data_IF_239570927861
#
_entry.id   IF_239570927861
#
_cell.length_a   1.000
_cell.length_b   1.000
_cell.length_c   1.000
_cell.angle_alpha   90.00
_cell.angle_beta   90.00
_cell.angle_gamma   90.00
#
_symmetry.space_group_name_H-M   'P 1'
#
loop_
_entity.id
_entity.type
_entity.pdbx_description
1 polymer ?
#
# COMPACT_ATOMS: atom_id res chain seq x y z
N UNK A 1 39.82 26.80 10.09
CA UNK A 1 39.22 27.70 8.71
C UNK A 1 38.89 26.86 7.83
N UNK A 2 38.47 25.71 7.37
CA UNK A 2 38.28 24.47 6.51
C UNK A 2 36.56 24.90 5.62
N UNK A 3 36.71 25.72 4.50
CA UNK A 3 36.24 25.88 2.86
C UNK A 3 35.53 24.45 2.70
N UNK A 4 34.96 23.53 2.74
CA UNK A 4 34.63 22.79 2.07
C UNK A 4 33.90 22.83 0.51
N UNK A 5 34.11 22.64 -0.20
CA UNK A 5 33.90 22.91 -1.55
C UNK A 5 32.68 21.58 -1.75
N UNK A 6 31.63 22.13 -1.50
CA UNK A 6 30.55 21.23 -2.86
C UNK A 6 30.68 21.19 -3.95
N UNK A 7 30.96 19.96 -4.74
CA UNK A 7 30.56 19.77 -5.74
C UNK A 7 29.80 19.42 -6.01
N UNK A 8 28.69 20.36 -6.78
CA UNK A 8 27.62 20.45 -7.83
C UNK A 8 27.35 19.46 -8.50
N UNK A 9 26.70 18.06 -8.55
CA UNK A 9 26.91 17.26 -9.70
C UNK A 9 25.47 17.52 -10.66
N UNK A 10 25.62 18.50 -11.73
CA UNK A 10 24.90 18.87 -12.48
C UNK A 10 24.44 17.65 -13.62
N UNK A 11 23.32 16.83 -13.45
CA UNK A 11 22.67 16.23 -13.86
C UNK A 11 22.10 16.43 -15.64
N UNK A 12 23.49 16.40 -16.65
CA UNK A 12 23.36 16.84 -17.92
C UNK A 12 21.51 16.54 -18.23
N UNK A 13 20.59 17.10 -18.54
CA UNK A 13 19.62 16.79 -19.47
C UNK A 13 19.93 16.73 -20.80
N UNK A 14 20.47 15.79 -21.51
CA UNK A 14 20.10 15.73 -23.20
C UNK A 14 19.01 16.46 -23.57
N UNK A 15 18.69 17.64 -23.90
CA UNK A 15 18.15 18.13 -25.18
C UNK A 15 18.52 18.06 -26.39
N UNK A 16 18.45 16.52 -26.65
CA UNK A 16 18.45 15.80 -28.47
C UNK A 16 18.51 16.86 -29.79
N UNK A 17 18.89 17.79 -29.58
CA UNK A 17 18.93 18.29 -30.81
C UNK A 17 19.20 18.43 -32.37
N UNK A 18 18.13 17.69 -32.77
CA UNK A 18 18.34 17.41 -34.29
C UNK A 18 18.58 18.33 -35.60
N UNK A 19 19.82 18.55 -35.17
CA UNK A 19 20.19 19.23 -36.48
C UNK A 19 20.49 18.51 -37.57
N UNK A 20 19.76 18.23 -38.97
CA UNK A 20 20.45 17.97 -39.68
C UNK A 20 20.05 18.46 -41.42
N UNK A 21 20.99 19.57 -42.40
CA UNK A 21 20.35 20.24 -43.14
C UNK A 21 20.30 19.15 -44.13
N UNK A 22 19.30 19.62 -45.00
CA UNK A 22 18.72 19.49 -46.34
C UNK A 22 19.88 18.46 -47.44
N UNK A 23 18.64 17.71 -47.52
CA UNK A 23 18.34 17.05 -49.17
C UNK A 23 16.61 17.21 -49.62
N UNK A 24 16.27 17.94 -50.69
CA UNK A 24 14.83 18.00 -51.05
C UNK A 24 14.47 16.33 -51.70
N UNK A 25 13.53 15.98 -51.19
CA UNK A 25 12.06 15.11 -52.21
C UNK A 25 10.96 14.91 -51.40
N UNK A 26 10.01 15.86 -51.95
CA UNK A 26 8.73 15.70 -51.85
C UNK A 26 7.97 14.03 -52.20
N UNK A 27 8.11 13.57 -50.51
CA UNK A 27 6.67 12.78 -50.33
C UNK A 27 5.89 13.16 -49.08
N UNK A 28 4.29 12.88 -49.46
CA UNK A 28 3.85 13.25 -48.05
C UNK A 28 4.16 12.68 -46.62
N UNK A 29 4.45 13.03 -45.75
CA UNK A 29 5.18 12.47 -44.58
C UNK A 29 4.14 12.09 -43.48
N UNK A 30 3.68 10.50 -43.37
CA UNK A 30 2.63 10.10 -42.99
C UNK A 30 2.50 10.79 -41.30
N UNK A 31 1.20 11.19 -40.98
CA UNK A 31 1.43 11.53 -39.23
C UNK A 31 1.85 10.33 -38.30
N UNK A 32 2.08 10.30 -37.93
CA UNK A 32 2.91 9.44 -36.54
C UNK A 32 3.61 10.03 -35.94
N UNK A 33 2.71 10.95 -34.90
CA UNK A 33 3.27 11.52 -33.41
C UNK A 33 2.94 10.20 -32.48
N UNK A 34 3.91 8.95 -32.57
CA UNK A 34 4.40 8.28 -31.57
C UNK A 34 4.52 9.03 -30.14
N UNK A 35 3.99 9.31 -29.26
CA UNK A 35 4.15 9.88 -27.86
C UNK A 35 5.41 9.06 -27.44
N UNK A 36 6.23 9.65 -27.41
CA UNK A 36 7.18 8.93 -26.71
C UNK A 36 7.22 8.50 -25.23
N UNK A 37 7.07 7.46 -24.68
CA UNK A 37 6.97 7.43 -23.19
C UNK A 37 8.18 7.95 -22.37
N UNK A 38 7.76 8.65 -21.96
CA UNK A 38 9.44 9.21 -21.17
C UNK A 38 8.95 8.19 -19.77
N UNK A 39 10.21 7.30 -19.18
CA UNK A 39 10.29 6.65 -18.06
C UNK A 39 11.05 7.08 -17.24
N UNK A 40 10.90 8.30 -16.77
CA UNK A 40 11.61 8.96 -15.32
C UNK A 40 11.74 8.42 -14.27
N UNK A 41 13.18 8.06 -14.24
CA UNK A 41 13.33 7.66 -12.35
C UNK A 41 13.94 8.52 -11.49
N UNK A 42 13.66 8.85 -10.64
CA UNK A 42 14.38 9.54 -9.76
C UNK A 42 15.01 8.55 -8.82
N UNK A 43 15.90 8.34 -8.67
CA UNK A 43 16.88 8.38 -7.10
C UNK A 43 16.23 8.73 -6.18
N UNK A 44 15.96 8.47 -5.34
CA UNK A 44 14.60 9.60 -4.44
C UNK A 44 15.14 10.79 -3.91
N UNK A 45 14.57 12.16 -4.96
CA UNK A 45 14.69 12.89 -4.81
C UNK A 45 15.06 13.98 -3.63
N UNK A 46 16.39 13.70 -3.08
CA UNK A 46 17.03 14.66 -1.95
C UNK A 46 16.15 15.49 -1.31
N UNK A 47 15.05 15.94 -1.57
CA UNK A 47 14.08 16.73 -0.98
C UNK A 47 12.43 16.92 -2.24
N UNK A 48 11.57 17.14 -1.51
CA UNK A 48 10.09 17.16 -2.58
C UNK A 48 10.50 18.22 -3.29
N UNK A 49 10.89 19.57 -2.58
CA UNK A 49 11.21 20.44 -3.86
C UNK A 49 11.74 19.84 -5.07
N UNK A 50 12.76 19.12 -4.83
CA UNK A 50 13.65 18.76 -6.12
C UNK A 50 12.74 17.71 -6.86
N UNK A 51 11.54 16.77 -6.20
CA UNK A 51 10.30 16.17 -6.91
C UNK A 51 10.01 16.51 -7.67
N UNK A 52 9.25 17.93 -7.15
CA UNK A 52 7.78 19.11 -7.52
C UNK A 52 8.72 19.89 -9.00
N UNK A 53 9.86 20.60 -9.19
CA UNK A 53 10.53 20.98 -9.74
C UNK A 53 10.57 19.59 -11.28
N UNK A 54 10.60 18.31 -10.63
CA UNK A 54 10.76 17.61 -11.66
C UNK A 54 9.47 17.55 -12.58
N UNK A 55 8.45 17.22 -11.81
CA UNK A 55 6.79 17.06 -12.42
C UNK A 55 6.48 18.03 -13.08
N UNK A 56 6.65 19.20 -12.34
CA UNK A 56 6.79 20.44 -13.64
C UNK A 56 7.27 20.70 -14.62
N UNK A 57 8.58 20.03 -14.85
CA UNK A 57 9.51 20.07 -16.11
C UNK A 57 8.79 18.80 -16.89
N UNK A 58 8.40 18.12 -15.88
CA UNK A 58 7.57 17.02 -17.31
C UNK A 58 6.43 17.41 -17.65
N UNK A 59 5.58 18.62 -17.16
CA UNK A 59 4.10 18.35 -17.19
C UNK A 59 3.31 17.05 -16.81
N UNK A 60 3.48 16.65 -15.82
CA UNK A 60 3.03 15.45 -15.42
C UNK A 60 2.61 16.01 -13.70
N UNK A 61 1.51 15.66 -13.56
CA UNK A 61 0.32 15.66 -12.34
C UNK A 61 0.64 14.21 -11.29
N UNK A 62 1.03 14.68 -10.72
CA UNK A 62 0.77 13.08 -10.10
C UNK A 62 -0.55 12.93 -9.05
N UNK A 63 -1.57 11.95 -9.41
CA UNK A 63 -2.21 11.44 -8.39
C UNK A 63 -2.24 11.32 -6.92
N UNK A 64 -1.38 10.62 -6.21
CA UNK A 64 -0.74 10.37 -5.09
C UNK A 64 0.53 10.37 -4.71
N UNK A 65 0.66 10.63 -3.58
CA UNK A 65 2.28 10.40 -2.88
C UNK A 65 2.24 9.42 -1.76
N UNK A 66 3.49 8.50 -1.54
CA UNK A 66 3.49 8.18 -0.87
C UNK A 66 5.32 7.86 -0.30
N UNK A 67 4.90 7.90 1.31
CA UNK A 67 5.84 7.74 2.00
C UNK A 67 6.01 6.29 3.06
N UNK A 68 7.30 5.79 3.02
CA UNK A 68 7.60 4.30 4.21
C UNK A 68 8.62 4.85 5.05
N UNK A 69 8.42 4.16 6.23
CA UNK A 69 8.82 4.01 6.68
C UNK A 69 9.21 2.40 7.38
N UNK A 70 10.38 1.21 7.25
CA UNK A 70 10.19 0.36 7.58
C UNK A 70 9.15 -0.12 6.77
N UNK A 71 8.37 -1.39 7.25
CA UNK A 71 7.44 -1.59 6.54
C UNK A 71 5.92 -0.89 6.62
N UNK A 72 5.94 0.56 7.29
CA UNK A 72 4.59 1.47 7.18
C UNK A 72 5.02 2.27 6.12
N UNK A 73 3.53 2.04 5.72
CA UNK A 73 3.60 2.64 4.73
C UNK A 73 1.72 3.38 4.74
N UNK A 74 2.46 4.76 4.20
CA UNK A 74 0.84 5.91 3.87
C UNK A 74 1.06 6.46 2.22
N UNK A 75 -0.31 6.81 1.74
CA UNK A 75 -0.14 7.63 1.00
C UNK A 75 -1.26 8.94 1.24
N UNK A 76 -1.09 9.70 0.16
CA UNK A 76 -2.10 11.30 0.25
C UNK A 76 -2.58 11.36 -1.50
N UNK A 77 -4.10 11.24 -1.54
CA UNK A 77 -4.24 11.88 -2.82
C UNK A 77 -3.73 13.30 -3.18
N UNK A 78 -3.25 13.42 -4.02
CA UNK A 78 -3.03 14.96 -4.40
C UNK A 78 -4.48 15.64 -4.99
N UNK A 79 -4.81 16.71 -4.28
CA UNK A 79 -6.48 17.73 -4.74
C UNK A 79 -5.41 18.11 -5.76
N UNK A 80 -6.78 18.24 -6.49
CA UNK A 80 -6.70 19.56 -8.09
C UNK A 80 -6.48 20.69 -7.41
N UNK A 81 -5.18 21.61 -7.86
CA UNK A 81 -4.92 22.71 -7.81
C UNK A 81 -3.91 22.93 -6.48
N UNK A 82 -3.98 21.61 -5.75
CA UNK A 82 -2.67 21.66 -4.44
C UNK A 82 -1.28 21.18 -4.63
N UNK A 83 -0.28 22.10 -4.54
CA UNK A 83 1.19 21.33 -4.79
C UNK A 83 1.46 20.60 -4.26
N UNK A 84 2.58 19.12 -5.39
CA UNK A 84 3.20 18.36 -4.06
C UNK A 84 3.78 18.55 -3.14
N UNK A 85 4.50 20.25 -2.81
CA UNK A 85 5.19 20.64 -1.52
C UNK A 85 3.65 20.79 0.02
N UNK A 86 3.06 21.12 -0.96
CA UNK A 86 1.36 21.10 0.02
C UNK A 86 0.95 19.70 0.62
N UNK A 87 0.81 18.82 -0.57
CA UNK A 87 0.55 17.31 -0.44
C UNK A 87 1.43 16.93 0.52
N UNK A 88 2.72 16.61 0.69
CA UNK A 88 3.66 16.36 1.47
C UNK A 88 3.53 16.85 2.90
N UNK A 89 3.16 18.24 2.50
CA UNK A 89 3.17 18.53 4.26
C UNK A 89 1.86 18.00 4.89
N UNK A 90 0.85 17.87 4.29
CA UNK A 90 -0.67 17.19 4.53
C UNK A 90 -0.84 15.49 4.84
N UNK A 91 0.33 15.30 3.99
CA UNK A 91 0.51 13.77 3.95
C UNK A 91 1.08 13.54 5.91
N UNK A 92 2.61 14.39 6.01
CA UNK A 92 3.21 14.64 7.44
C UNK A 92 2.10 14.85 8.39
N UNK A 93 1.13 15.72 8.49
CA UNK A 93 -0.08 16.07 9.15
C UNK A 93 -0.48 14.92 9.37
N UNK A 94 -1.27 14.52 8.55
CA UNK A 94 -2.55 13.37 8.56
C UNK A 94 -1.88 12.21 9.49
N UNK A 95 -0.31 11.96 8.40
CA UNK A 95 0.11 10.48 9.42
C UNK A 95 0.61 10.78 10.69
N UNK A 96 1.01 11.60 11.02
CA UNK A 96 1.37 11.94 13.04
C UNK A 96 0.56 12.07 13.38
N UNK A 97 -0.81 12.50 12.73
CA UNK A 97 -2.04 12.32 13.39
C UNK A 97 -3.09 10.83 13.45
N UNK A 98 -2.48 10.28 12.65
CA UNK A 98 -2.27 8.63 12.58
C UNK A 98 -1.79 8.03 13.23
N UNK A 99 -0.43 8.03 13.52
CA UNK A 99 0.25 7.24 14.56
C UNK A 99 -0.09 8.14 15.97
N UNK A 100 -0.50 8.69 16.08
CA UNK A 100 -0.47 8.80 17.53
C UNK A 100 -1.69 8.69 17.94
N UNK A 101 -3.37 8.66 17.06
CA UNK A 101 -4.21 7.86 17.57
C UNK A 101 -4.27 6.65 17.78
N UNK A 102 -3.81 5.74 16.21
CA UNK A 102 -3.29 4.00 16.58
C UNK A 102 -2.49 3.95 17.56
N UNK A 103 -1.79 4.47 18.03
CA UNK A 103 -0.66 3.95 19.43
C UNK A 103 -1.69 4.16 20.76
N UNK A 104 -2.44 5.25 20.49
CA UNK A 104 -3.20 5.40 22.02
C UNK A 104 -4.78 4.46 21.76
N UNK A 105 -5.11 4.44 20.79
CA UNK A 105 -6.19 3.25 20.55
C UNK A 105 -5.85 1.68 21.19
N UNK A 106 -4.35 1.20 20.54
CA UNK A 106 -3.97 0.14 20.72
C UNK A 106 -3.51 0.10 22.04
N UNK A 107 -2.87 0.94 22.80
CA UNK A 107 -2.71 0.89 24.34
C UNK A 107 -4.38 1.12 25.33
N UNK A 108 -5.36 1.63 24.45
CA UNK A 108 -6.59 1.72 25.45
C UNK A 108 -7.16 0.90 25.15
N UNK A 109 -6.89 -0.01 23.95
CA UNK A 109 -7.79 -1.12 24.18
C UNK A 109 -6.93 -2.78 24.86
N UNK A 110 -5.15 -2.40 25.21
CA UNK A 110 -4.88 -3.50 25.60
C UNK A 110 -5.39 -3.10 27.16
N UNK A 111 -5.40 -2.13 27.72
CA UNK A 111 -6.00 -1.72 29.02
C UNK A 111 -7.38 -2.04 29.48
N UNK A 112 -8.14 -2.03 28.14
CA UNK A 112 -9.35 -2.27 28.62
C UNK A 112 -10.24 -3.34 28.81
N UNK A 113 -9.57 -4.45 27.64
CA UNK A 113 -9.55 -6.01 28.29
C UNK A 113 -9.17 -6.50 28.83
N UNK A 114 -8.99 -7.09 29.74
CA UNK A 114 -8.42 -7.83 30.71
C UNK A 114 -8.20 -8.94 30.74
N UNK A 115 -9.13 -9.84 29.50
CA UNK A 115 -9.50 -10.78 29.26
C UNK A 115 -8.93 -11.51 28.38
N UNK A 116 -8.09 -10.19 27.48
CA UNK A 116 -7.31 -9.99 25.96
C UNK A 116 -6.03 -11.53 26.44
N UNK A 117 -5.89 -12.38 25.62
CA UNK A 117 -5.03 -13.46 25.42
C UNK A 117 -3.32 -12.88 25.92
N UNK A 118 -2.57 -13.32 26.88
CA UNK A 118 -1.51 -12.24 26.79
C UNK A 118 -0.20 -12.50 25.67
N UNK A 119 -0.52 -13.55 24.84
CA UNK A 119 0.13 -13.53 23.20
C UNK A 119 -0.62 -12.10 22.61
N UNK A 120 -1.67 -11.87 22.10
CA UNK A 120 -2.61 -11.00 21.43
C UNK A 120 -2.18 -9.27 22.66
N UNK A 121 -1.92 -9.25 23.49
CA UNK A 121 -1.58 -8.10 24.33
C UNK A 121 -0.12 -7.71 24.24
N UNK A 122 1.10 -8.84 24.01
CA UNK A 122 2.26 -9.10 23.60
C UNK A 122 2.79 -8.31 22.05
N UNK A 123 1.69 -8.80 21.43
CA UNK A 123 1.29 -8.10 19.51
C UNK A 123 1.15 -7.12 19.52
N UNK A 124 -0.03 -6.88 20.07
CA UNK A 124 -0.94 -5.18 20.19
C UNK A 124 0.67 -4.35 21.04
N UNK A 125 1.39 -4.69 22.08
CA UNK A 125 2.46 -3.71 22.33
C UNK A 125 3.25 -3.80 21.54
N UNK A 126 3.68 -4.93 20.90
CA UNK A 126 5.23 -4.57 19.64
C UNK A 126 4.64 -3.87 18.16
N UNK A 127 3.36 -3.86 18.04
CA UNK A 127 2.44 -3.21 16.91
C UNK A 127 2.41 -1.90 17.71
N UNK A 128 2.23 -1.35 19.12
CA UNK A 128 1.87 0.06 19.42
C UNK A 128 3.75 0.81 19.47
N UNK A 129 4.35 -0.02 19.63
CA UNK A 129 6.17 0.17 19.71
C UNK A 129 6.38 0.86 18.59
N UNK A 130 6.02 -0.04 17.99
CA UNK A 130 6.90 0.06 16.59
C UNK A 130 6.18 1.17 15.42
N UNK A 131 4.71 1.83 15.71
CA UNK A 131 4.02 2.84 15.70
C UNK A 131 4.65 4.19 16.30
N UNK A 132 5.17 4.24 17.39
CA UNK A 132 5.63 5.52 18.03
C UNK A 132 6.75 5.14 17.99
N UNK A 133 7.95 4.60 17.62
CA UNK A 133 9.14 4.44 16.99
C UNK A 133 8.78 5.45 15.65
N UNK A 134 7.82 5.17 14.53
CA UNK A 134 7.68 5.97 13.45
C UNK A 134 7.28 7.20 13.74
N UNK A 135 6.40 7.54 14.34
CA UNK A 135 5.68 9.04 15.20
C UNK A 135 7.55 9.59 15.30
N UNK A 136 8.22 9.35 16.57
CA UNK A 136 9.35 9.69 16.61
C UNK A 136 10.04 10.23 15.42
N UNK A 137 10.03 9.51 14.52
CA UNK A 137 11.06 9.57 13.40
C UNK A 137 10.33 10.55 12.57
N UNK A 138 9.11 10.42 12.24
CA UNK A 138 8.01 11.18 10.97
C UNK A 138 8.01 12.91 12.09
N UNK A 139 8.07 13.15 13.69
CA UNK A 139 8.69 14.47 14.53
C UNK A 139 9.99 14.70 14.18
N UNK A 140 10.98 13.91 14.12
CA UNK A 140 12.42 14.49 14.00
C UNK A 140 12.99 14.88 12.58
N UNK A 141 12.28 13.90 11.62
CA UNK A 141 12.92 13.94 10.39
C UNK A 141 11.80 14.58 9.36
N UNK A 142 10.50 14.27 9.95
CA UNK A 142 9.41 14.74 8.13
C UNK A 142 8.84 13.33 7.77
N UNK A 143 8.32 13.38 6.66
CA UNK A 143 8.22 12.25 5.41
C UNK A 143 8.98 12.34 4.56
N UNK A 144 9.22 11.01 3.93
CA UNK A 144 10.57 10.56 3.04
C UNK A 144 9.36 10.08 1.73
N UNK A 145 9.19 10.93 0.58
CA UNK A 145 8.35 10.37 -0.41
C UNK A 145 9.23 8.94 -1.02
N UNK A 146 8.93 8.32 -0.74
CA UNK A 146 9.10 7.16 -1.19
C UNK A 146 8.24 6.71 -2.97
N UNK A 147 7.06 7.11 -3.00
CA UNK A 147 6.61 6.47 -4.20
C UNK A 147 5.79 7.57 -5.08
N UNK A 148 4.80 7.28 -6.09
CA UNK A 148 3.98 8.51 -6.56
C UNK A 148 3.33 7.59 -7.28
N UNK A 149 2.20 8.18 -7.36
CA UNK A 149 1.23 7.78 -8.68
C UNK A 149 0.65 8.56 -9.80
N UNK A 150 0.47 8.36 -11.10
CA UNK A 150 0.05 9.61 -11.89
C UNK A 150 -1.30 9.20 -12.41
N UNK A 151 -1.93 10.19 -12.51
CA UNK A 151 -3.30 10.00 -13.40
C UNK A 151 -3.37 9.32 -14.63
N UNK A 152 -4.30 8.36 -15.19
CA UNK A 152 -4.19 8.20 -16.35
C UNK A 152 -3.62 6.85 -16.66
N UNK A 153 -3.70 5.46 -16.41
CA UNK A 153 -3.65 4.32 -17.25
C UNK A 153 -1.82 4.20 -17.50
N UNK A 154 -0.84 5.38 -17.21
CA UNK A 154 0.52 5.15 -17.41
C UNK A 154 1.03 5.75 -16.20
N UNK A 155 1.46 4.78 -15.24
CA UNK A 155 2.04 5.33 -14.07
C UNK A 155 3.27 5.05 -14.05
N UNK A 156 4.55 6.00 -13.74
CA UNK A 156 5.83 5.92 -13.87
C UNK A 156 5.97 5.55 -12.48
N UNK A 157 6.70 4.25 -11.31
CA UNK A 157 7.01 4.25 -10.49
C UNK A 157 8.33 4.72 -10.23
N UNK A 158 8.50 5.49 -8.53
CA UNK A 158 9.94 6.11 -8.14
C UNK A 158 10.32 4.36 -6.99
N UNK A 159 9.71 3.97 -6.69
CA UNK A 159 10.23 3.16 -5.61
C UNK A 159 9.26 1.74 -6.69
N UNK A 160 10.92 0.82 -7.61
CA UNK A 160 10.79 -0.23 -8.49
C UNK A 160 11.79 0.05 -9.40
N UNK A 161 12.16 1.44 -9.31
CA UNK A 161 13.34 1.50 -10.89
C UNK A 161 14.70 1.10 -10.02
N UNK A 162 14.99 1.50 -8.80
CA UNK A 162 16.59 1.15 -8.84
C UNK A 162 16.70 -0.38 -8.46
N UNK A 163 16.04 -1.47 -8.67
CA UNK A 163 16.37 -2.83 -8.61
C UNK A 163 16.28 -3.25 -10.10
N UNK A 164 16.37 -2.32 -11.42
CA UNK A 164 16.57 -3.06 -12.61
C UNK A 164 18.08 -3.56 -13.56
N UNK A 165 19.24 -2.87 -12.45
CA UNK A 165 20.15 -2.60 -13.07
C UNK A 165 21.49 -3.49 -11.88
N UNK A 166 20.90 -4.96 -11.56
CA UNK A 166 22.24 -5.78 -11.21
C UNK A 166 21.88 -6.99 -11.04
N UNK A 167 21.17 -7.97 -11.85
CA UNK A 167 21.26 -9.44 -12.43
C UNK A 167 21.47 -9.40 -13.91
N UNK A 168 23.06 -10.05 -13.96
CA UNK A 168 22.73 -10.57 -15.71
C UNK A 168 22.05 -11.48 -15.79
N UNK A 169 21.07 -11.31 -16.61
CA UNK A 169 20.23 -12.35 -17.06
C UNK A 169 20.55 -13.62 -17.35
N UNK A 170 20.83 -14.68 -16.75
CA UNK A 170 21.17 -15.97 -16.87
C UNK A 170 20.53 -16.21 -18.46
N UNK A 171 22.12 -16.42 -19.22
CA UNK A 171 21.43 -16.89 -21.09
C UNK A 171 21.97 -18.22 -20.88
N UNK A 172 20.36 -18.86 -19.92
CA UNK A 172 20.21 -20.25 -19.48
C UNK A 172 18.59 -20.93 -20.61
N UNK A 173 18.81 -22.22 -20.96
CA UNK A 173 17.56 -22.37 -21.50
C UNK A 173 16.49 -22.18 -20.11
N UNK A 174 15.43 -22.09 -20.27
CA UNK A 174 14.22 -21.92 -19.28
C UNK A 174 13.94 -23.93 -19.56
N UNK A 175 14.14 -24.52 -18.89
CA UNK A 175 13.80 -25.84 -18.27
C UNK A 175 11.95 -25.58 -17.77
N UNK A 176 11.70 -25.27 -18.48
CA UNK A 176 9.89 -25.84 -17.32
C UNK A 176 9.78 -26.38 -16.00
N UNK A 177 9.46 -26.30 -15.00
CA UNK A 177 9.66 -26.74 -13.93
C UNK A 177 9.28 -28.32 -14.03
N UNK A 178 9.76 -29.16 -14.10
CA UNK A 178 8.71 -30.49 -13.68
C UNK A 178 7.89 -30.64 -12.51
N UNK A 179 6.64 -31.02 -12.73
CA UNK A 179 5.63 -30.79 -11.81
C UNK A 179 5.81 -32.22 -11.25
N UNK A 180 6.52 -32.46 -10.44
CA UNK A 180 7.30 -33.35 -9.27
C UNK A 180 6.47 -32.85 -8.13
N UNK A 181 5.07 -34.05 -7.73
CA UNK A 181 4.02 -33.51 -6.95
C UNK A 181 5.12 -33.73 -5.90
N UNK A 182 3.86 -33.06 -4.97
CA UNK A 182 4.54 -32.77 -3.49
C UNK A 182 3.76 -33.98 -2.88
N UNK A 183 4.78 -34.84 -2.75
CA UNK A 183 4.95 -35.93 -1.28
C UNK A 183 5.23 -35.26 0.10
N UNK A 184 3.92 -35.16 0.53
CA UNK A 184 3.70 -35.03 2.17
C UNK A 184 4.42 -36.41 2.80
N UNK A 185 5.96 -36.46 3.25
CA UNK A 185 5.92 -37.39 4.39
C UNK A 185 5.73 -37.60 5.45
N UNK A 186 4.63 -37.61 6.04
CA UNK A 186 4.25 -37.87 7.46
C UNK A 186 4.94 -38.74 8.22
N UNK A 187 6.65 -38.27 8.64
CA UNK A 187 7.10 -39.11 9.80
C UNK A 187 7.69 -38.26 11.11
N UNK A 188 6.66 -37.51 12.06
CA UNK A 188 7.20 -36.85 13.33
C UNK A 188 6.48 -36.96 14.23
N UNK A 189 6.81 -37.90 15.05
CA UNK A 189 6.64 -37.96 16.19
C UNK A 189 6.45 -36.84 17.61
N UNK A 190 5.92 -36.69 18.12
CA UNK A 190 5.97 -36.17 19.25
C UNK A 190 5.27 -34.39 19.68
N UNK A 191 4.07 -34.53 20.25
CA UNK A 191 3.22 -33.50 20.99
C UNK A 191 2.79 -32.06 19.79
N UNK A 192 2.67 -32.34 18.36
CA UNK A 192 2.52 -31.36 17.53
C UNK A 192 0.73 -30.97 18.45
N UNK A 193 0.84 -29.89 19.09
CA UNK A 193 -0.48 -28.82 18.75
C UNK A 193 -0.71 -28.50 17.41
N UNK A 194 -1.70 -29.47 17.28
CA UNK A 194 -2.28 -28.86 15.87
C UNK A 194 -3.06 -27.87 16.07
N UNK A 195 -2.35 -26.99 15.40
CA UNK A 195 -2.98 -25.37 15.48
C UNK A 195 -4.03 -25.61 14.25
N UNK A 196 -5.16 -25.58 14.81
CA UNK A 196 -6.36 -25.46 13.69
C UNK A 196 -6.25 -24.37 12.91
N UNK A 197 -5.81 -24.91 11.50
CA UNK A 197 -5.87 -23.56 10.47
C UNK A 197 -7.22 -22.84 10.94
N UNK A 198 -7.29 -21.72 10.42
CA UNK A 198 -8.37 -20.76 9.84
C UNK A 198 -9.92 -21.40 10.07
N UNK A 199 -10.77 -21.17 11.21
CA UNK A 199 -11.73 -21.49 11.02
C UNK A 199 -13.14 -20.67 10.41
N UNK A 200 -12.41 -19.70 9.93
CA UNK A 200 -12.42 -19.09 8.22
C UNK A 200 -12.87 -20.05 7.14
N UNK A 201 -14.10 -20.07 6.73
CA UNK A 201 -13.79 -20.95 5.44
C UNK A 201 -13.11 -20.96 4.40
N UNK A 202 -12.21 -19.85 4.50
CA UNK A 202 -10.84 -19.06 3.51
C UNK A 202 -9.30 -19.49 3.96
N UNK A 203 -8.60 -20.50 3.86
CA UNK A 203 -7.44 -20.26 4.63
C UNK A 203 -6.00 -19.39 3.91
N UNK A 204 -6.70 -18.13 3.46
CA UNK A 204 -6.09 -16.89 2.83
C UNK A 204 -6.33 -16.00 3.86
N UNK A 205 -7.56 -16.47 4.81
CA UNK A 205 -8.28 -15.11 5.59
C UNK A 205 -7.23 -14.80 6.61
N UNK A 206 -7.66 -13.81 7.31
CA UNK A 206 -6.95 -13.27 8.53
C UNK A 206 -7.93 -13.60 9.56
N UNK A 207 -7.85 -14.11 10.68
CA UNK A 207 -8.11 -15.24 11.48
C UNK A 207 -9.36 -14.20 12.69
N UNK A 208 -8.14 -13.26 13.22
CA UNK A 208 -9.04 -12.48 14.45
C UNK A 208 -8.39 -11.26 13.62
N UNK A 209 -9.16 -10.14 14.52
CA UNK A 209 -8.90 -8.31 14.62
C UNK A 209 -9.47 -7.77 15.14
N UNK A 210 -9.36 -6.04 14.82
CA UNK A 210 -10.20 -5.18 15.99
C UNK A 210 -10.40 -4.42 14.16
N UNK A 211 -12.07 -3.90 14.54
CA UNK A 211 -12.44 -3.15 13.67
C UNK A 211 -12.93 -1.25 14.38
N UNK A 212 -12.66 -0.50 13.91
CA UNK A 212 -12.44 1.04 14.58
C UNK A 212 -13.23 1.53 13.12
N UNK A 213 -14.66 1.82 13.47
CA UNK A 213 -15.04 3.03 12.03
C UNK A 213 -15.98 3.64 12.36
N UNK A 214 -15.75 5.23 12.16
CA UNK A 214 -16.47 6.11 12.06
C UNK A 214 -16.50 6.79 11.12
N UNK A 215 -17.40 7.87 10.78
CA UNK A 215 -17.51 9.16 9.49
C UNK A 215 -16.18 9.89 9.67
N UNK A 216 -14.66 9.64 10.07
CA UNK A 216 -13.22 10.15 10.30
C UNK A 216 -12.45 9.13 9.90
N UNK A 217 -12.48 8.21 10.09
CA UNK A 217 -11.72 6.62 9.84
C UNK A 217 -12.18 5.64 10.19
N UNK A 218 -11.47 4.94 8.73
CA UNK A 218 -11.58 3.19 9.33
C UNK A 218 -10.08 2.54 9.26
N UNK A 219 -10.25 2.45 11.14
CA UNK A 219 -8.97 1.26 11.30
C UNK A 219 -9.37 0.19 12.10
N UNK A 220 -8.38 -0.57 11.06
CA UNK A 220 -8.29 -2.36 10.86
C UNK A 220 -6.81 -3.05 11.38
N UNK A 221 -6.82 -3.59 12.45
CA UNK A 221 -5.90 -4.43 13.33
C UNK A 221 -6.53 -5.75 12.90
N UNK A 222 -5.39 -7.08 12.20
CA UNK A 222 -5.68 -8.25 12.05
C UNK A 222 -4.43 -9.10 11.89
N UNK A 223 -4.53 -10.68 12.19
CA UNK A 223 -3.60 -11.26 11.87
C UNK A 223 -3.77 -12.34 11.07
N UNK A 224 -3.17 -13.48 10.15
CA UNK A 224 -2.96 -14.48 9.61
C UNK A 224 -2.67 -15.36 10.71
N UNK A 225 -3.20 -16.26 10.87
CA UNK A 225 -3.06 -17.70 11.61
C UNK A 225 -2.51 -18.73 10.29
N UNK A 226 -2.85 -18.74 8.72
CA UNK A 226 -2.26 -19.26 8.08
C UNK A 226 -1.85 -18.47 6.30
N UNK A 227 -0.98 -18.82 5.85
CA UNK A 227 -0.44 -17.94 4.75
C UNK A 227 -0.34 -19.16 3.97
N UNK A 228 -0.24 -19.86 3.98
CA UNK A 228 0.18 -20.85 3.23
C UNK A 228 -0.37 -21.08 1.49
N UNK A 229 -1.24 -20.40 1.97
CA UNK A 229 -2.25 -20.06 0.17
C UNK A 229 -1.61 -18.84 -0.63
N UNK A 230 -1.11 -18.20 0.24
CA UNK A 230 -0.23 -16.93 -0.83
C UNK A 230 0.92 -17.39 -1.87
N UNK A 231 0.64 -16.98 -2.72
CA UNK A 231 1.93 -17.93 -3.89
C UNK A 231 3.00 -16.55 -4.47
N UNK A 232 3.28 -16.40 -5.28
CA UNK A 232 4.34 -15.46 -5.54
C UNK A 232 3.62 -14.41 -6.37
N UNK A 233 2.18 -14.42 -6.99
CA UNK A 233 1.45 -13.63 -7.52
C UNK A 233 0.30 -12.77 -6.62
N UNK A 234 0.64 -13.48 -5.42
CA UNK A 234 -0.68 -13.51 -4.92
C UNK A 234 -1.22 -11.53 -3.90
N UNK A 235 -2.09 -11.16 -4.08
CA UNK A 235 -2.37 -10.37 -3.25
C UNK A 235 -3.65 -9.87 -2.43
N UNK A 236 -3.67 -9.16 -1.56
CA UNK A 236 -4.76 -9.33 -0.33
C UNK A 236 -4.88 -7.74 -0.14
N UNK A 237 -6.69 -8.06 -0.43
CA UNK A 237 -7.04 -6.75 0.05
C UNK A 237 -7.80 -6.72 1.72
N UNK A 238 -8.04 -5.77 2.33
CA UNK A 238 -8.59 -5.72 3.48
C UNK A 238 -10.07 -4.68 3.06
N UNK A 239 -10.98 -5.02 3.42
CA UNK A 239 -12.14 -4.11 2.56
C UNK A 239 -13.31 -3.88 3.89
N UNK A 240 -12.96 -2.17 4.33
CA UNK A 240 -14.54 -1.76 4.94
C UNK A 240 -15.34 -1.34 4.06
N UNK A 241 -16.52 -2.25 3.89
CA UNK A 241 -17.42 -1.78 3.34
C UNK A 241 -18.74 -1.08 3.77
N UNK A 242 -19.28 0.06 3.19
CA UNK A 242 -20.04 1.06 3.85
C UNK A 242 -21.38 0.86 3.63
N UNK A 243 -22.67 0.70 4.13
CA UNK A 243 -23.80 0.48 3.24
C UNK A 243 -24.84 1.84 3.37
N UNK A 244 -24.07 2.67 3.24
CA UNK A 244 -25.01 3.63 3.10
C UNK A 244 -24.05 5.53 3.01
N UNK A 245 -24.15 5.66 1.38
CA UNK A 245 -22.85 6.61 0.90
C UNK A 245 -23.34 8.06 1.32
N UNK A 246 -24.69 8.26 2.19
CA UNK A 246 -24.51 9.26 3.05
C UNK A 246 -23.77 9.20 4.66
N UNK A 247 -22.80 7.96 4.60
CA UNK A 247 -22.28 7.85 6.15
C UNK A 247 -20.85 8.89 6.10
N UNK A 248 -20.12 8.43 4.80
CA UNK A 248 -18.43 9.70 5.00
C UNK A 248 -18.07 8.61 3.77
N UNK A 249 -17.29 9.51 2.80
CA UNK A 249 -16.42 9.01 1.53
C UNK A 249 -15.18 9.22 1.98
N UNK A 250 -14.01 8.91 1.09
CA UNK A 250 -12.48 8.77 1.24
C UNK A 250 -12.12 10.14 1.50
N UNK A 251 -11.52 10.10 2.53
CA UNK A 251 -10.59 11.06 3.03
C UNK A 251 -9.63 11.87 2.39
N UNK A 252 -8.97 11.15 1.66
CA UNK A 252 -7.66 11.19 0.79
C UNK A 252 -6.46 10.67 1.06
N UNK A 253 -6.33 10.17 2.70
CA UNK A 253 -5.42 9.35 3.38
C UNK A 253 -5.14 7.88 3.22
N UNK A 254 -4.52 7.35 3.41
CA UNK A 254 -4.28 5.71 3.84
C UNK A 254 -3.05 5.51 4.56
N UNK A 255 -3.02 4.17 5.47
CA UNK A 255 -1.44 3.75 5.90
C UNK A 255 -1.94 2.37 6.42
N UNK A 256 -0.82 1.71 6.18
CA UNK A 256 -0.72 0.34 6.18
C UNK A 256 0.73 0.33 6.73
N UNK A 257 1.31 -1.27 7.82
CA UNK A 257 2.04 -2.22 7.59
C UNK A 257 2.03 -3.58 6.52
N UNK A 258 0.74 -3.68 5.90
CA UNK A 258 1.07 -4.70 4.94
C UNK A 258 1.97 -4.66 3.58
N UNK A 259 2.82 -5.83 3.39
CA UNK A 259 4.09 -5.56 2.32
C UNK A 259 3.32 -5.04 1.20
N UNK A 260 3.80 -4.19 0.58
CA UNK A 260 3.95 -3.08 -0.62
C UNK A 260 2.50 -2.77 -0.57
N UNK A 261 1.76 -2.10 0.43
CA UNK A 261 0.40 -1.24 0.69
C UNK A 261 0.03 -0.70 -0.54
N UNK A 262 -1.46 -0.94 -0.64
CA UNK A 262 -1.57 -0.09 -1.85
C UNK A 262 -3.36 0.31 -1.20
N UNK A 263 -3.49 1.65 -1.92
CA UNK A 263 -5.03 2.36 -1.66
C UNK A 263 -5.80 1.75 -2.73
N UNK A 264 -6.78 1.18 -3.19
CA UNK A 264 -7.50 0.74 -3.88
C UNK A 264 -8.94 1.26 -4.33
N UNK A 265 -9.14 1.48 -4.90
CA UNK A 265 -10.67 2.92 -5.72
C UNK A 265 -11.41 1.87 -5.92
N UNK A 266 -12.43 2.05 -5.29
CA UNK A 266 -13.76 1.83 -5.42
C UNK A 266 -14.07 2.20 -6.86
N UNK A 267 -13.45 1.94 -7.55
CA UNK A 267 -14.35 2.30 -9.41
C UNK A 267 -15.12 1.69 -9.75
N UNK A 268 -16.94 1.77 -10.06
CA UNK A 268 -17.79 1.42 -10.39
C UNK A 268 -18.38 0.67 -9.19
N UNK A 269 -18.01 0.34 -8.04
CA UNK A 269 -18.67 -0.14 -6.97
C UNK A 269 -20.08 0.79 -6.27
N UNK A 270 -20.81 -0.09 -6.35
CA UNK A 270 -22.30 0.49 -5.82
C UNK A 270 -22.25 0.27 -4.33
N UNK A 271 -21.72 0.41 -3.78
CA UNK A 271 -21.58 0.71 -2.30
C UNK A 271 -19.99 1.12 -2.01
N UNK A 272 -19.54 2.05 -0.71
CA UNK A 272 -18.65 2.85 -0.71
C UNK A 272 -17.38 1.44 -0.02
N UNK A 273 -16.73 0.99 -0.65
CA UNK A 273 -15.61 0.34 -0.15
C UNK A 273 -14.37 1.10 -0.34
N UNK A 274 -13.76 0.66 1.47
CA UNK A 274 -12.63 1.47 2.20
C UNK A 274 -11.47 0.66 2.08
N UNK A 275 -10.86 0.47 0.99
CA UNK A 275 -9.64 -0.52 0.49
C UNK A 275 -8.27 -0.14 0.72
N UNK A 276 -7.74 -1.07 1.27
CA UNK A 276 -6.11 -1.15 2.02
C UNK A 276 -5.80 -2.90 0.94
N UNK A 277 -5.03 -2.30 0.21
CA UNK A 277 -4.30 -4.03 0.07
C UNK A 277 -2.51 -4.29 -0.03
N UNK A 278 -2.42 -5.77 -0.45
CA UNK A 278 -0.58 -5.89 -0.77
C UNK A 278 -0.39 -6.51 -1.54
N UNK A 279 -0.21 -5.68 -2.40
CA UNK A 279 0.66 -6.36 -3.63
C UNK A 279 1.84 -7.18 -3.60
N UNK A 280 2.27 -7.96 -2.20
CA UNK A 280 2.87 -8.82 -2.25
C UNK A 280 2.69 -9.48 -1.20
N UNK A 281 1.55 -10.09 -1.10
CA UNK A 281 0.71 -11.18 0.05
C UNK A 281 1.46 -12.42 0.29
N UNK A 282 2.61 -12.90 -0.72
CA UNK A 282 3.94 -13.78 -0.20
C UNK A 282 4.59 -13.56 1.22
N UNK A 283 4.62 -12.21 1.14
CA UNK A 283 5.65 -11.84 2.39
C UNK A 283 4.51 -11.38 3.84
N UNK A 284 3.25 -11.60 3.59
CA UNK A 284 2.34 -12.16 5.05
C UNK A 284 3.10 -13.34 5.64
N UNK A 285 3.25 -12.67 7.04
CA UNK A 285 3.78 -13.56 7.99
C UNK A 285 2.63 -14.33 8.96
N UNK A 286 2.28 -15.56 9.51
CA UNK A 286 1.33 -15.47 10.12
C UNK A 286 1.86 -15.04 11.80
N UNK A 287 1.11 -14.87 12.23
CA UNK A 287 0.89 -13.93 13.91
C UNK A 287 1.76 -13.02 13.56
N UNK A 288 1.82 -12.29 12.81
CA UNK A 288 1.97 -10.85 12.77
C UNK A 288 1.19 -10.10 12.80
N UNK A 289 0.72 -9.14 13.66
CA UNK A 289 -0.21 -8.07 13.61
C UNK A 289 -0.57 -6.96 12.48
N UNK A 290 -0.95 -6.57 11.57
CA UNK A 290 -0.94 -5.83 10.35
C UNK A 290 -2.05 -4.85 10.89
N UNK A 291 -2.21 -3.95 10.09
CA UNK A 291 -2.95 -2.97 10.30
C UNK A 291 -3.84 -1.85 9.05
N UNK A 292 -4.45 -1.80 8.64
CA UNK A 292 -4.95 -0.49 7.80
C UNK A 292 -5.71 0.64 7.91
N UNK A 293 -5.45 1.93 7.93
CA UNK A 293 -6.16 2.99 8.16
C UNK A 293 -6.69 3.67 7.28
N UNK A 294 -7.72 4.05 6.95
CA UNK A 294 -8.65 5.11 6.31
C UNK A 294 -8.91 6.63 6.43
N UNK A 295 -8.33 7.68 6.17
CA UNK A 295 -9.19 8.82 6.36
C UNK A 295 -10.35 9.12 6.12
N UNK A 296 -11.47 9.71 6.62
CA UNK A 296 -13.01 9.09 5.73
C UNK A 296 -13.39 11.01 6.11
N UNK A 297 -14.43 11.55 5.22
CA UNK A 297 -15.02 12.77 5.20
C UNK A 297 -16.18 12.51 5.25
N UNK A 298 -16.59 12.86 6.59
CA UNK A 298 -18.14 12.52 6.85
C UNK A 298 -19.35 13.19 5.84
N UNK A 299 -20.17 12.35 6.06
CA UNK A 299 -21.35 13.04 4.92
C UNK A 299 -22.44 13.32 5.67
N UNK A 300 -24.08 13.38 5.44
CA UNK A 300 -25.27 13.94 6.40
C UNK A 300 -25.44 13.01 6.68
N UNK A 301 -25.46 11.39 6.97
CA UNK A 301 -25.47 10.29 8.16
C UNK A 301 -25.08 10.01 8.94
N UNK A 302 -25.21 10.55 10.38
CA UNK A 302 -24.22 9.66 11.58
C UNK A 302 -24.30 8.32 11.92
N UNK A 303 -24.72 7.19 11.34
CA UNK A 303 -24.53 6.32 10.94
C UNK A 303 -24.54 5.59 9.97
N UNK A 304 -24.28 4.26 10.06
CA UNK A 304 -23.91 2.74 8.64
C UNK A 304 -24.14 1.69 9.05
N UNK A 305 -24.52 0.72 8.81
CA UNK A 305 -23.71 -0.57 8.65
C UNK A 305 -22.75 -0.93 7.73
N UNK A 306 -21.59 -1.69 8.07
CA UNK A 306 -20.61 -1.89 7.97
C UNK A 306 -20.08 -3.48 7.79
N UNK A 307 -19.60 -4.13 7.06
CA UNK A 307 -18.97 -4.99 6.83
C UNK A 307 -17.48 -5.31 6.86
N UNK A 308 -16.63 -6.09 7.14
CA UNK A 308 -15.07 -6.03 7.03
C UNK A 308 -15.29 -7.45 6.33
N UNK A 309 -14.53 -7.34 4.95
CA UNK A 309 -14.09 -8.44 4.20
C UNK A 309 -12.89 -8.80 3.82
N UNK A 310 -12.41 -9.95 3.55
CA UNK A 310 -10.87 -10.26 2.93
C UNK A 310 -11.10 -10.68 1.32
N UNK A 311 -10.22 -9.98 0.26
CA UNK A 311 -10.17 -10.41 -0.77
C UNK A 311 -8.93 -10.92 -1.14
N UNK A 312 -9.02 -12.14 -1.55
CA UNK A 312 -7.40 -12.63 -2.29
C UNK A 312 -7.56 -12.37 -3.74
N UNK A 313 -6.31 -12.13 -4.44
CA UNK A 313 -6.21 -11.93 -5.70
C UNK A 313 -4.83 -12.37 -6.24
N UNK A 314 -4.45 -12.11 -7.80
CA UNK A 314 -3.22 -12.27 -7.85
C UNK A 314 -2.97 -10.62 -9.33
N UNK A 315 -1.43 -10.51 -9.02
CA UNK A 315 -0.90 -10.09 -10.25
C UNK A 315 -0.90 -10.56 -11.32
N UNK A 316 -1.18 -9.47 -12.47
CA UNK A 316 -1.17 -10.06 -13.93
C UNK A 316 -0.92 -8.63 -15.07
N UNK A 317 0.39 -8.43 -15.34
CA UNK A 317 1.82 -9.16 -15.21
C UNK A 317 2.36 -9.78 -14.31
N UNK A 318 2.89 -10.65 -13.29
CA UNK A 318 3.61 -11.27 -12.02
C UNK A 318 4.84 -9.89 -11.77
N UNK A 319 5.34 -8.63 -12.67
CA UNK A 319 6.10 -7.63 -12.02
C UNK A 319 5.41 -6.59 -11.81
N UNK A 320 3.77 -6.68 -12.47
CA UNK A 320 3.31 -5.07 -11.69
C UNK A 320 2.36 -5.18 -10.71
N UNK A 321 2.74 -4.75 -9.83
CA UNK A 321 2.02 -4.06 -8.30
C UNK A 321 1.08 -3.26 -8.24
N UNK A 322 0.68 -2.68 -9.03
CA UNK A 322 -0.28 -1.71 -9.10
C UNK A 322 -1.71 -2.39 -8.71
N UNK A 323 -2.66 -1.46 -8.41
CA UNK A 323 -3.81 -1.58 -8.78
C UNK A 323 -4.36 -2.27 -10.06
N UNK A 324 -4.72 -1.59 -10.69
CA UNK A 324 -4.52 -1.96 -12.39
C UNK A 324 -4.07 -3.32 -12.71
N UNK A 325 -3.21 -3.84 -12.01
CA UNK A 325 -2.46 -5.02 -12.59
C UNK A 325 -2.95 -6.53 -11.81
N UNK A 326 -4.02 -5.90 -10.80
CA UNK A 326 -4.74 -6.89 -9.61
C UNK A 326 -5.97 -7.36 -9.69
N UNK A 327 -6.07 -8.54 -9.72
CA UNK A 327 -7.52 -8.99 -10.50
C UNK A 327 -7.69 -10.18 -9.02
N UNK A 328 -9.27 -9.76 -8.41
CA UNK A 328 -9.79 -10.45 -7.83
C UNK A 328 -9.32 -11.99 -8.01
N UNK A 329 -9.23 -12.91 -7.03
CA UNK A 329 -9.41 -14.00 -7.19
C UNK A 329 -10.75 -15.04 -6.71
N UNK A 330 -10.50 -14.44 -4.66
CA UNK A 330 -12.02 -14.75 -3.84
C UNK A 330 -12.18 -14.13 -3.42
N UNK A 331 -13.51 -13.45 -2.65
CA UNK A 331 -13.67 -12.57 -1.51
C UNK A 331 -14.27 -13.72 -0.75
N UNK A 332 -13.96 -13.39 0.53
CA UNK A 332 -14.68 -14.30 2.01
C UNK A 332 -16.19 -13.93 1.86
N UNK A 333 -16.14 -14.52 2.88
CA UNK A 333 -17.71 -14.04 3.64
C UNK A 333 -17.46 -12.87 4.21
N UNK A 334 -18.48 -12.30 5.14
CA UNK A 334 -18.47 -11.38 6.04
C UNK A 334 -17.75 -11.69 7.70
N UNK A 335 -16.55 -10.92 7.92
CA UNK A 335 -15.78 -11.02 8.69
C UNK A 335 -16.32 -10.40 9.98
N UNK A 336 -16.40 -9.62 10.31
CA UNK A 336 -17.51 -8.66 11.17
C UNK A 336 -18.22 -8.23 10.53
N UNK A 337 -19.84 -7.86 10.89
CA UNK A 337 -20.54 -6.79 11.17
C UNK A 337 -21.16 -6.39 11.60
N UNK A 338 -21.30 -4.85 11.53
CA UNK A 338 -22.31 -3.75 13.05
C UNK A 338 -22.20 -2.44 12.61
N UNK A 339 -22.94 -1.70 13.63
CA UNK A 339 -23.25 -0.56 13.02
C UNK A 339 -21.99 0.61 13.34
N UNK A 340 -21.77 1.11 12.64
CA UNK A 340 -21.21 2.22 12.72
C UNK A 340 -21.81 3.78 13.12
N UNK A 341 -20.79 4.06 14.02
CA UNK A 341 -19.64 4.68 14.75
C UNK A 341 -19.53 3.27 15.77
N UNK A 342 -18.31 2.64 15.54
CA UNK A 342 -18.25 1.00 16.65
C UNK A 342 -16.87 1.08 16.73
N UNK A 343 -16.62 0.54 17.76
CA UNK A 343 -15.46 -0.61 17.90
C UNK A 343 -15.58 -1.62 18.51
N UNK A 344 -15.19 -2.79 17.83
CA UNK A 344 -15.24 -4.11 17.80
C UNK A 344 -14.06 -5.26 17.75
N UNK A 345 -14.11 -6.14 18.21
CA UNK A 345 -12.94 -7.09 18.04
C UNK A 345 -13.92 -8.50 17.41
N UNK A 346 -12.81 -9.39 16.53
CA UNK A 346 -14.00 -10.72 15.65
C UNK A 346 -12.63 -11.33 15.62
N UNK A 347 -13.29 -12.66 15.93
CA UNK A 347 -12.16 -13.90 15.59
C UNK A 347 -13.14 -14.73 15.04
N UNK A 348 -12.45 -16.22 14.67
CA UNK A 348 -13.12 -17.67 13.65
C UNK A 348 -13.04 -18.34 14.79
#
# INVERSE_FOLDING_TARGET
>A
MWTAKRTLFLVAVMAVSVMSQSCVSHEPIPERSDSARVRVTFDVPESVSVLAEILRTADVEPLEIVTSHGEHQAGMLVEEGVTVEETAALLREAHEEFLLAAVRHIDDSIDYDPAMPEGEVLEMRVLSDELGEVLLDVRGHGVDITGLTLDEGDRVRLAGFIDFVSYPLPTGSVMEPDDEGLVLSEEGDGTGRIVQASLSHEPWAPYCGTSYVNQYVSFQTFYFNNVGSFGSRSTYEHETQVYNRNFANYGGYWASNLPMAYYDTAFLDSIDNFTVGSALASSIRTYQRYYTNMSLRPQSSSSAFVRIKGQLGHRSPIWCYSTWCIFADATTGSMTAHAAPSALSWCY
#
